data_IF_353444421805
#
_entry.id   IF_353444421805
#
_cell.length_a   1.000
_cell.length_b   1.000
_cell.length_c   1.000
_cell.angle_alpha   90.00
_cell.angle_beta   90.00
_cell.angle_gamma   90.00
#
_symmetry.space_group_name_H-M   'P 1'
#
loop_
_entity.id
_entity.type
_entity.pdbx_description
1 polymer ?
#
# COMPACT_ATOMS: atom_id res chain seq x y z
N UNK A 1 -1.18 21.52 0.38
CA UNK A 1 -2.42 20.85 0.82
C UNK A 1 -3.36 19.64 -0.37
N UNK A 2 -3.70 20.49 -1.29
CA UNK A 2 -4.89 20.30 -2.19
C UNK A 2 -4.25 18.94 -3.35
N UNK A 3 -3.06 18.76 -3.76
CA UNK A 3 -1.96 17.56 -3.88
C UNK A 3 -2.16 16.20 -2.87
N UNK A 4 -1.81 17.20 -2.08
CA UNK A 4 -1.18 15.99 -1.06
C UNK A 4 -2.83 15.16 -0.36
N UNK A 5 -3.92 16.17 -0.47
CA UNK A 5 -5.28 15.66 -0.35
C UNK A 5 -5.86 14.70 -1.55
N UNK A 6 -5.69 14.52 -2.83
CA UNK A 6 -5.32 14.10 -4.27
C UNK A 6 -4.59 13.05 -4.30
N UNK A 7 -3.73 12.97 -3.57
CA UNK A 7 -2.58 11.98 -3.87
C UNK A 7 -2.91 10.80 -2.27
N UNK A 8 -3.66 11.67 -1.60
CA UNK A 8 -4.33 10.51 -0.40
C UNK A 8 -5.68 9.80 -1.07
N UNK A 9 -6.43 10.22 -1.81
CA UNK A 9 -7.90 10.01 -1.77
C UNK A 9 -7.54 8.73 -3.43
N UNK A 10 -5.82 8.77 -4.15
CA UNK A 10 -5.77 8.28 -5.34
C UNK A 10 -5.09 7.37 -4.43
N UNK A 11 -4.33 7.00 -3.60
CA UNK A 11 -3.72 5.88 -2.84
C UNK A 11 -4.71 5.08 -2.20
N UNK A 12 -6.09 5.56 -1.69
CA UNK A 12 -7.15 4.79 -1.33
C UNK A 12 -8.02 4.56 -1.92
N UNK A 13 -8.39 4.88 -3.28
CA UNK A 13 -8.81 4.52 -4.62
C UNK A 13 -7.93 3.09 -5.26
N UNK A 14 -6.67 3.01 -5.32
CA UNK A 14 -5.84 2.16 -5.51
C UNK A 14 -5.79 0.68 -4.57
N UNK A 15 -6.33 1.06 -3.42
CA UNK A 15 -6.18 -0.07 -2.21
C UNK A 15 -7.32 -0.73 -2.53
N UNK A 16 -8.49 -0.16 -2.97
CA UNK A 16 -9.95 -0.49 -3.14
C UNK A 16 -9.50 -1.68 -4.59
N UNK A 17 -9.01 -1.03 -5.10
CA UNK A 17 -9.04 -1.82 -6.52
C UNK A 17 -8.25 -3.09 -6.27
N UNK A 18 -7.00 -3.16 -5.46
CA UNK A 18 -6.02 -3.93 -5.55
C UNK A 18 -6.64 -5.30 -4.56
N UNK A 19 -7.42 -4.72 -3.51
CA UNK A 19 -8.52 -5.16 -2.75
C UNK A 19 -9.37 -6.19 -3.51
N UNK A 20 -10.40 -5.83 -4.70
CA UNK A 20 -11.33 -6.45 -5.63
C UNK A 20 -10.53 -7.36 -6.29
N UNK A 21 -8.93 -6.93 -7.09
CA UNK A 21 -8.39 -7.74 -7.54
C UNK A 21 -7.97 -8.92 -6.97
N UNK A 22 -7.17 -9.09 -5.64
CA UNK A 22 -7.37 -9.79 -4.87
C UNK A 22 -7.85 -10.69 -4.29
N UNK A 23 -9.15 -10.03 -4.08
CA UNK A 23 -10.27 -11.06 -3.47
C UNK A 23 -10.79 -12.31 -4.48
N UNK A 24 -10.96 -11.60 -5.96
CA UNK A 24 -11.09 -11.80 -7.13
C UNK A 24 -10.00 -13.43 -7.52
N UNK A 25 -8.62 -13.37 -7.22
CA UNK A 25 -7.80 -13.71 -8.03
C UNK A 25 -6.85 -14.57 -6.83
N UNK A 26 -6.90 -14.50 -5.19
CA UNK A 26 -5.85 -14.60 -4.47
C UNK A 26 -6.78 -14.34 -3.29
N UNK A 27 -8.12 -15.03 -2.63
CA UNK A 27 -8.48 -14.89 -2.06
C UNK A 27 -8.10 -15.34 -0.50
N UNK A 28 -7.00 -16.24 -1.18
CA UNK A 28 -6.69 -16.43 0.53
C UNK A 28 -5.59 -15.73 0.95
N UNK A 29 -4.70 -14.79 0.40
CA UNK A 29 -4.08 -13.38 0.34
C UNK A 29 -4.53 -12.77 0.86
N UNK A 30 -6.26 -12.30 0.18
CA UNK A 30 -6.29 -11.43 0.85
C UNK A 30 -7.39 -11.22 2.17
N UNK A 31 -7.88 -12.44 2.32
CA UNK A 31 -7.76 -12.67 3.72
C UNK A 31 -7.19 -12.55 4.87
N UNK A 32 -5.86 -13.09 4.73
CA UNK A 32 -4.87 -12.93 5.58
C UNK A 32 -4.03 -11.63 5.76
N UNK A 33 -4.07 -10.70 4.87
CA UNK A 33 -3.51 -9.29 4.91
C UNK A 33 -4.56 -8.25 4.71
N UNK A 34 -5.45 -8.37 4.07
CA UNK A 34 -6.61 -7.20 3.83
C UNK A 34 -7.85 -8.10 4.78
N UNK A 35 -8.38 -8.64 4.96
CA UNK A 35 -9.40 -9.05 5.50
C UNK A 35 -8.89 -8.85 7.34
N UNK A 36 -7.81 -9.88 7.64
CA UNK A 36 -7.40 -9.92 9.00
C UNK A 36 -6.57 -9.17 9.29
N UNK A 37 -5.72 -8.31 8.39
CA UNK A 37 -4.61 -7.49 9.07
C UNK A 37 -4.82 -6.29 9.14
N UNK A 38 -6.15 -5.54 8.10
CA UNK A 38 -6.25 -4.10 7.66
C UNK A 38 -7.71 -4.14 8.74
N UNK A 39 -8.58 -4.96 8.79
CA UNK A 39 -9.72 -4.54 9.18
C UNK A 39 -10.01 -5.60 10.25
N UNK A 40 -9.55 -6.37 10.70
CA UNK A 40 -9.53 -6.91 11.86
C UNK A 40 -8.63 -6.37 13.09
N UNK A 41 -7.80 -5.80 12.55
CA UNK A 41 -6.92 -5.09 14.00
C UNK A 41 -5.89 -5.76 14.87
N UNK A 42 -5.78 -6.82 14.39
CA UNK A 42 -4.52 -7.33 15.98
C UNK A 42 -3.33 -6.90 14.97
N UNK A 43 -2.33 -6.17 16.18
CA UNK A 43 -0.74 -5.71 15.83
C UNK A 43 -0.41 -6.35 14.96
N UNK A 44 0.00 -7.68 15.31
CA UNK A 44 0.80 -8.85 14.35
C UNK A 44 0.38 -8.82 13.28
N UNK A 45 -1.25 -8.99 12.69
CA UNK A 45 -1.86 -9.16 11.57
C UNK A 45 -2.04 -7.78 10.56
N UNK A 46 -1.91 -6.67 11.28
CA UNK A 46 -1.20 -4.94 10.72
C UNK A 46 -0.53 -5.39 10.43
N UNK A 47 1.08 -5.85 11.20
CA UNK A 47 2.25 -5.77 10.68
C UNK A 47 2.38 -6.68 9.63
N UNK A 48 2.01 -7.87 9.48
CA UNK A 48 1.90 -8.43 8.07
C UNK A 48 1.29 -7.93 7.16
N UNK A 49 0.56 -7.42 7.29
CA UNK A 49 -0.14 -6.34 5.94
C UNK A 49 0.48 -5.19 5.54
N UNK A 50 1.07 -4.49 6.65
CA UNK A 50 2.39 -3.72 6.17
C UNK A 50 3.21 -4.52 5.21
N UNK A 51 3.85 -5.44 5.80
CA UNK A 51 5.10 -5.89 5.16
C UNK A 51 4.85 -6.44 3.99
N UNK A 52 3.48 -7.38 3.69
CA UNK A 52 2.85 -7.32 2.13
C UNK A 52 2.76 -6.42 1.46
N UNK A 53 2.47 -4.97 2.06
CA UNK A 53 2.09 -4.02 0.86
C UNK A 53 3.62 -3.46 0.66
N UNK A 54 4.13 -3.51 1.28
CA UNK A 54 5.32 -2.63 1.55
C UNK A 54 6.44 -3.28 1.05
N UNK A 55 6.50 -4.24 0.71
CA UNK A 55 8.05 -5.06 0.52
C UNK A 55 7.89 -6.20 -0.70
N UNK A 56 8.18 -5.49 -1.65
CA UNK A 56 7.85 -6.28 -3.44
C UNK A 56 8.15 -7.62 -3.27
N UNK A 57 9.41 -8.23 -2.14
CA UNK A 57 9.57 -9.65 -2.11
C UNK A 57 8.48 -10.67 -1.75
N UNK A 58 7.45 -9.86 -0.63
CA UNK A 58 6.18 -10.72 -0.97
C UNK A 58 5.06 -10.94 -1.70
N UNK A 59 5.41 -10.02 -3.01
CA UNK A 59 4.65 -10.44 -4.47
C UNK A 59 4.52 -11.26 -5.08
N UNK A 60 5.85 -12.19 -5.14
CA UNK A 60 6.11 -13.30 -6.32
C UNK A 60 4.71 -14.41 -5.99
N UNK A 61 3.88 -14.40 -5.62
CA UNK A 61 2.46 -15.45 -5.93
C UNK A 61 1.73 -14.67 -6.87
N UNK A 62 1.93 -13.30 -6.98
CA UNK A 62 1.13 -12.40 -7.45
C UNK A 62 1.12 -12.28 -9.35
N UNK A 63 0.23 -12.25 -9.87
CA UNK A 63 -0.04 -11.75 -11.33
C UNK A 63 0.79 -10.48 -11.45
N UNK A 64 1.28 -9.88 -12.68
CA UNK A 64 2.14 -8.57 -12.98
C UNK A 64 1.32 -7.81 -13.21
N UNK A 65 0.02 -7.45 -13.48
CA UNK A 65 -0.64 -6.71 -12.49
C UNK A 65 -1.00 -5.69 -11.22
N UNK A 66 -1.45 -7.05 -10.73
CA UNK A 66 -1.48 -6.85 -9.45
C UNK A 66 0.16 -5.95 -8.37
N UNK A 67 1.16 -6.62 -9.12
CA UNK A 67 2.45 -5.92 -8.94
C UNK A 67 2.78 -4.38 -9.18
N UNK A 68 1.88 -4.21 -10.72
CA UNK A 68 2.36 -3.27 -10.94
C UNK A 68 1.55 -1.98 -10.18
N UNK A 69 -0.28 -2.50 -10.09
CA UNK A 69 -1.01 -1.56 -9.04
C UNK A 69 -0.05 -1.05 -7.62
N UNK A 70 0.46 -2.74 -6.84
CA UNK A 70 1.31 -2.30 -5.65
C UNK A 70 2.51 -1.36 -5.67
N UNK A 71 3.36 -1.35 -6.89
CA UNK A 71 4.33 -0.09 -7.40
C UNK A 71 4.34 0.80 -7.28
N UNK A 72 2.82 1.36 -8.03
CA UNK A 72 2.56 2.71 -8.31
C UNK A 72 1.65 3.14 -6.65
N UNK A 73 1.16 2.06 -6.00
CA UNK A 73 0.59 3.16 -4.56
C UNK A 73 2.29 2.76 -3.54
N UNK A 74 3.48 1.80 -3.57
CA UNK A 74 4.31 1.80 -2.78
C UNK A 74 4.94 3.82 -3.48
N UNK A 75 5.26 3.82 -4.90
CA UNK A 75 5.96 4.75 -5.11
C UNK A 75 4.95 6.12 -4.80
N UNK A 76 3.56 6.23 -4.58
CA UNK A 76 3.06 7.42 -3.80
C UNK A 76 3.01 7.71 -2.38
N UNK A 77 3.41 6.53 -2.01
CA UNK A 77 3.43 6.21 -0.70
C UNK A 77 5.04 7.22 -0.54
N UNK A 78 6.15 6.66 -0.85
CA UNK A 78 7.54 7.16 -1.06
C UNK A 78 7.59 8.71 -1.27
N UNK A 79 6.97 8.96 -2.18
CA UNK A 79 6.82 10.46 -2.82
C UNK A 79 6.15 11.16 -2.04
N UNK A 80 4.60 10.47 -0.92
CA UNK A 80 4.23 11.57 0.07
C UNK A 80 5.60 12.00 1.36
N UNK A 81 6.10 10.66 1.84
CA UNK A 81 7.08 10.30 2.69
C UNK A 81 8.36 11.64 2.54
N UNK A 82 8.77 11.53 1.10
CA UNK A 82 9.79 12.50 0.49
C UNK A 82 9.52 13.91 0.78
N UNK A 83 8.73 13.94 0.01
CA UNK A 83 7.36 15.89 -0.13
C UNK A 83 7.23 15.97 1.54
N UNK A 84 7.21 15.40 2.68
CA UNK A 84 6.71 15.31 3.88
C UNK A 84 7.57 15.48 4.95
N UNK A 85 8.87 14.68 4.79
CA UNK A 85 9.63 14.34 6.48
C UNK A 85 10.98 14.52 5.92
N UNK A 86 11.40 14.58 4.14
CA UNK A 86 12.99 14.64 3.77
C UNK A 86 13.02 16.05 3.74
N UNK A 87 12.69 16.53 2.54
CA UNK A 87 12.65 17.78 1.37
C UNK A 87 12.42 19.29 2.75
N UNK A 88 11.34 19.52 3.62
CA UNK A 88 11.95 19.89 4.63
C UNK A 88 12.99 20.18 5.47
N UNK A 89 13.62 19.28 5.76
CA UNK A 89 14.94 18.86 6.55
C UNK A 89 16.01 19.28 5.88
N UNK A 90 15.90 18.81 4.54
CA UNK A 90 16.90 19.31 3.48
C UNK A 90 16.91 21.05 2.98
N UNK A 91 15.81 21.33 3.10
CA UNK A 91 16.21 23.40 3.01
C UNK A 91 16.41 23.98 4.36
N UNK A 92 16.70 23.04 5.47
CA UNK A 92 17.06 23.43 6.59
C UNK A 92 18.81 23.37 7.27
N UNK A 93 19.04 22.75 6.59
CA UNK A 93 20.95 22.39 5.68
C UNK A 93 21.12 23.26 5.01
#
# INVERSE_FOLDING_TARGET
MPIVLSVALFSVFLQVVIYIFLNRRHGDICKIYFENGLFYNTPELMSKAFSFYYHPWNWKPLCVELKVLLSINFSLFIFVLYKFFIEPVTEFL
#
